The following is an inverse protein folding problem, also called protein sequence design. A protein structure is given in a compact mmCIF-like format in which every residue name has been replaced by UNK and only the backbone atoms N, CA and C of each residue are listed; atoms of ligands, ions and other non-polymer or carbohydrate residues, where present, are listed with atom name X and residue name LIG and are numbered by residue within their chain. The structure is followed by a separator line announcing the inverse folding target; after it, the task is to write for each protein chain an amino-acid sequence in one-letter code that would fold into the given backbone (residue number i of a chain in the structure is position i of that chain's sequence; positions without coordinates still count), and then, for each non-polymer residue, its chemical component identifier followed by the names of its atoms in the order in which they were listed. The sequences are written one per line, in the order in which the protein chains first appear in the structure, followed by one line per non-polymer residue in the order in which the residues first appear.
data_IF_433483730521
#
_entry.id   IF_433483730521
#
_cell.length_a   1.000
_cell.length_b   1.000
_cell.length_c   1.000
_cell.angle_alpha   90.00
_cell.angle_beta   90.00
_cell.angle_gamma   90.00
#
_symmetry.space_group_name_H-M   'P 1'
#
loop_
_entity.id
_entity.type
_entity.pdbx_description
1 polymer ?
#
# COMPACT_ATOMS: atom_id res chain seq x y z
N UNK A 1 -5.07 -4.81 29.49
CA UNK A 1 -4.34 -6.31 29.11
C UNK A 1 -5.21 -6.96 28.44
N UNK A 2 -4.86 -6.99 26.67
CA UNK A 2 -5.27 -8.05 25.76
C UNK A 2 -4.36 -8.21 24.81
N UNK A 3 -3.66 -9.09 25.51
CA UNK A 3 -2.45 -10.14 24.71
C UNK A 3 -3.35 -10.86 24.20
N UNK A 4 -2.95 -11.26 23.22
CA UNK A 4 -4.21 -12.33 22.11
C UNK A 4 -5.05 -12.29 21.99
N UNK A 5 -5.95 -11.49 22.38
CA UNK A 5 -7.32 -11.15 22.07
C UNK A 5 -7.67 -11.16 20.28
N UNK A 6 -8.93 -11.44 20.72
CA UNK A 6 -9.37 -11.58 19.34
C UNK A 6 -10.38 -10.87 18.75
N UNK A 7 -10.52 -9.92 18.04
CA UNK A 7 -11.26 -9.27 17.38
C UNK A 7 -11.37 -8.95 16.02
N UNK A 8 -11.26 -10.45 15.42
CA UNK A 8 -11.81 -10.61 13.96
C UNK A 8 -12.92 -10.39 13.40
N UNK A 9 -12.82 -9.53 12.49
CA UNK A 9 -14.25 -8.96 12.20
C UNK A 9 -15.30 -7.42 13.00
N UNK A 10 -14.30 -7.53 14.15
CA UNK A 10 -15.20 -6.67 15.44
C UNK A 10 -15.62 -5.54 14.88
N UNK A 11 -16.65 -4.52 15.52
CA UNK A 11 -16.32 -3.17 15.65
C UNK A 11 -16.24 -2.61 16.84
N UNK A 12 -15.10 -2.20 16.97
CA UNK A 12 -14.45 -1.78 18.52
C UNK A 12 -14.00 -0.19 18.27
N UNK A 13 -14.39 0.11 19.35
CA UNK A 13 -13.97 1.90 19.71
C UNK A 13 -13.13 1.26 21.42
N UNK A 14 -12.19 1.81 20.96
CA UNK A 14 -10.87 2.03 22.34
C UNK A 14 -10.85 3.52 22.87
N UNK A 15 -11.01 3.62 24.19
CA UNK A 15 -10.25 4.77 25.17
C UNK A 15 -9.11 4.62 25.84
N UNK A 16 -7.76 4.22 24.99
CA UNK A 16 -7.28 3.08 26.27
C UNK A 16 -5.85 3.82 26.61
N UNK A 17 -5.33 3.84 27.37
CA UNK A 17 -3.81 4.19 27.76
C UNK A 17 -3.54 2.99 28.77
N UNK A 18 -2.06 2.85 28.10
CA UNK A 18 -0.92 2.25 28.83
C UNK A 18 -1.57 0.15 28.41
N UNK A 19 -2.05 0.14 27.05
CA UNK A 19 -2.76 -1.17 26.91
C UNK A 19 -1.62 -2.26 26.46
N UNK A 20 -1.67 -3.28 26.42
CA UNK A 20 -1.32 -4.26 25.76
C UNK A 20 -1.95 -5.19 24.73
N UNK A 21 -2.10 -5.03 23.54
CA UNK A 21 -2.36 -5.92 22.26
C UNK A 21 -1.25 -7.03 21.87
N UNK A 22 -0.61 -7.15 22.44
CA UNK A 22 0.60 -7.74 21.97
C UNK A 22 -0.03 -9.35 21.42
N UNK A 23 0.29 -9.45 20.04
CA UNK A 23 -0.51 -10.91 19.56
C UNK A 23 -1.81 -11.32 19.62
N UNK A 24 -2.64 -9.91 19.69
CA UNK A 24 -3.64 -9.81 19.26
C UNK A 24 -4.14 -9.78 17.86
N UNK A 25 -5.53 -10.08 17.68
CA UNK A 25 -5.77 -10.31 16.07
C UNK A 25 -6.73 -9.67 16.06
N UNK A 26 -6.44 -8.28 14.82
CA UNK A 26 -7.50 -7.28 14.29
C UNK A 26 -8.01 -7.54 13.28
N UNK A 27 -7.44 -8.36 12.26
CA UNK A 27 -7.98 -8.88 11.05
C UNK A 27 -9.46 -8.10 10.73
N UNK A 28 -9.71 -8.06 10.01
CA UNK A 28 -10.53 -7.34 9.42
C UNK A 28 -11.80 -6.61 10.30
N UNK A 29 -11.12 -6.07 11.37
CA UNK A 29 -12.25 -5.43 12.42
C UNK A 29 -12.46 -3.80 11.77
N UNK A 30 -13.02 -2.86 12.58
CA UNK A 30 -13.14 -1.79 12.85
C UNK A 30 -12.58 -1.30 13.84
N UNK A 31 -11.74 -0.58 13.51
CA UNK A 31 -10.75 0.56 15.02
C UNK A 31 -11.45 1.95 14.99
N UNK A 32 -12.07 2.17 16.29
CA UNK A 32 -11.98 3.90 16.36
C UNK A 32 -11.51 4.36 17.71
N UNK A 33 -11.12 5.54 17.86
CA UNK A 33 -11.01 6.05 19.12
C UNK A 33 -9.65 6.34 19.55
N UNK A 34 -9.04 6.14 20.48
CA UNK A 34 -7.76 6.59 21.04
C UNK A 34 -6.82 5.57 21.82
N UNK A 35 -5.60 4.87 21.56
CA UNK A 35 -4.88 4.34 21.95
C UNK A 35 -3.42 5.31 22.37
N UNK A 36 -3.51 5.41 23.62
CA UNK A 36 -2.14 6.10 24.34
C UNK A 36 -1.07 5.25 24.70
N UNK A 37 0.01 5.33 24.22
CA UNK A 37 1.16 3.89 24.95
C UNK A 37 0.52 2.65 24.63
N UNK A 38 0.08 2.18 23.10
CA UNK A 38 -0.05 0.93 23.21
C UNK A 38 1.29 -0.31 22.54
N UNK A 39 0.86 -1.54 23.13
CA UNK A 39 1.73 -2.09 22.52
C UNK A 39 1.21 -3.28 21.84
N UNK A 40 1.65 -3.03 20.44
CA UNK A 40 0.92 -3.99 19.58
C UNK A 40 1.76 -4.87 18.89
N UNK A 41 3.03 -5.11 19.37
CA UNK A 41 3.89 -6.02 18.89
C UNK A 41 3.26 -6.97 18.46
N UNK A 42 3.42 -8.17 17.58
CA UNK A 42 3.19 -9.70 17.13
C UNK A 42 1.72 -9.66 16.51
N UNK A 43 0.74 -8.58 16.41
CA UNK A 43 -0.39 -8.27 16.03
C UNK A 43 -0.69 -8.35 14.70
N UNK A 44 -2.05 -8.91 14.17
CA UNK A 44 -2.70 -9.05 13.10
C UNK A 44 -3.84 -7.98 12.65
N UNK A 45 -3.63 -6.67 12.01
CA UNK A 45 -4.31 -5.83 11.34
C UNK A 45 -4.46 -6.16 9.99
N UNK A 46 -4.87 -7.21 9.10
CA UNK A 46 -4.70 -7.31 7.66
C UNK A 46 -6.55 -7.00 7.27
N UNK A 47 -6.14 -6.11 6.55
CA UNK A 47 -7.70 -5.50 6.21
C UNK A 47 -8.52 -4.58 7.10
N UNK A 48 -7.62 -4.62 8.10
CA UNK A 48 -8.44 -3.24 9.40
C UNK A 48 -8.83 -2.08 8.82
N UNK A 49 -10.16 -1.46 9.11
CA UNK A 49 -9.99 0.14 8.77
C UNK A 49 -9.97 0.74 10.40
N UNK A 50 -9.11 1.78 9.99
CA UNK A 50 -8.12 2.39 10.94
C UNK A 50 -9.35 4.02 11.35
N UNK A 51 -10.28 4.13 11.44
CA UNK A 51 -10.55 5.80 10.98
C UNK A 51 -10.20 6.58 12.35
N UNK A 52 -9.52 6.35 13.20
CA UNK A 52 -8.53 7.56 14.49
C UNK A 52 -8.04 6.22 15.33
N UNK A 53 -6.80 6.70 15.35
CA UNK A 53 -6.19 6.35 16.41
C UNK A 53 -5.40 7.54 16.74
N UNK A 54 -5.57 8.31 17.96
CA UNK A 54 -5.01 9.18 18.72
C UNK A 54 -3.62 8.78 19.27
N UNK A 55 -2.76 8.04 18.57
CA UNK A 55 -1.51 7.51 19.12
C UNK A 55 -0.72 8.45 19.20
N UNK A 56 0.09 8.59 20.43
CA UNK A 56 1.54 9.21 20.90
C UNK A 56 2.87 8.68 20.44
N UNK A 57 2.95 7.31 21.01
CA UNK A 57 3.90 6.32 20.93
C UNK A 57 3.00 4.69 20.93
N UNK A 58 2.97 4.67 18.99
CA UNK A 58 2.47 3.06 19.05
C UNK A 58 4.01 2.26 19.17
N UNK A 59 4.45 1.33 19.14
CA UNK A 59 5.33 0.04 18.72
C UNK A 59 4.49 -0.62 18.22
N UNK A 60 4.98 -0.81 16.83
CA UNK A 60 4.34 -1.91 16.16
C UNK A 60 5.05 -2.63 15.33
N UNK A 61 5.56 -3.73 16.10
CA UNK A 61 7.20 -4.72 16.10
C UNK A 61 6.65 -6.14 15.31
N UNK A 62 7.01 -6.87 14.35
CA UNK A 62 6.94 -7.94 13.86
C UNK A 62 5.21 -8.29 13.09
N UNK A 63 4.64 -7.17 13.09
CA UNK A 63 3.16 -7.01 12.73
C UNK A 63 2.64 -7.43 11.44
N UNK A 64 1.41 -7.41 11.02
CA UNK A 64 0.69 -7.53 9.74
C UNK A 64 0.16 -6.54 9.90
N UNK A 65 0.23 -5.49 9.10
CA UNK A 65 -0.90 -4.38 8.55
C UNK A 65 -1.20 -4.34 7.31
N UNK A 66 -1.17 -5.68 6.13
CA UNK A 66 -1.58 -5.58 4.77
C UNK A 66 -2.34 -4.98 4.67
N UNK A 67 -2.71 -4.17 3.78
CA UNK A 67 -4.16 -3.57 3.06
C UNK A 67 -4.53 -2.59 3.94
N UNK A 68 -3.96 -1.99 5.37
CA UNK A 68 -5.01 -1.28 6.01
C UNK A 68 -4.89 0.23 5.64
N UNK A 69 -5.76 0.97 5.92
CA UNK A 69 -6.09 2.18 5.14
C UNK A 69 -5.67 3.48 6.36
N UNK A 70 -4.59 3.86 6.12
CA UNK A 70 -4.18 5.15 7.08
C UNK A 70 -4.51 6.52 5.93
N UNK A 71 -5.11 6.69 4.97
CA UNK A 71 -5.05 7.67 4.29
C UNK A 71 -6.57 8.68 4.99
N UNK A 72 -7.50 7.99 5.65
CA UNK A 72 -8.38 8.30 6.15
C UNK A 72 -8.88 8.73 7.84
N UNK A 73 -7.54 8.33 8.27
CA UNK A 73 -7.12 8.79 10.20
C UNK A 73 -6.18 10.53 10.13
N UNK A 74 -7.31 11.15 10.54
CA UNK A 74 -7.44 12.38 10.43
C UNK A 74 -6.37 13.11 11.67
N UNK A 75 -5.32 11.92 12.36
CA UNK A 75 -4.30 12.76 13.11
C UNK A 75 -3.36 10.97 13.22
N UNK A 76 -1.70 11.41 12.36
CA UNK A 76 -1.05 10.41 12.65
C UNK A 76 -0.20 10.79 13.46
N UNK A 77 -0.11 10.89 14.77
CA UNK A 77 1.37 10.41 16.06
C UNK A 77 2.85 10.50 14.97
N UNK A 78 3.58 10.05 15.40
CA UNK A 78 4.85 9.41 15.46
C UNK A 78 4.27 8.14 15.37
N UNK A 79 4.70 7.17 14.24
CA UNK A 79 4.34 5.95 14.19
C UNK A 79 5.74 5.82 14.40
N UNK A 80 6.34 4.08 14.67
CA UNK A 80 7.17 3.19 14.77
C UNK A 80 6.78 1.71 14.49
N UNK A 81 7.02 2.09 12.79
CA UNK A 81 7.41 0.67 12.15
C UNK A 81 8.59 -0.11 12.55
N UNK A 82 8.69 -0.92 12.46
CA UNK A 82 9.85 -1.75 13.02
C UNK A 82 9.39 -3.68 12.41
N UNK A 83 10.62 -4.10 11.31
CA UNK A 83 10.02 -5.43 10.90
C UNK A 83 8.66 -5.49 10.46
N UNK A 84 7.68 -4.38 9.75
CA UNK A 84 6.14 -4.90 9.66
C UNK A 84 6.03 -5.01 8.70
N UNK A 85 4.80 -5.97 8.04
CA UNK A 85 4.44 -5.96 6.67
C UNK A 85 3.22 -5.45 6.56
N UNK A 86 3.84 -4.01 5.85
CA UNK A 86 2.86 -3.46 5.13
C UNK A 86 2.46 -2.93 4.04
N UNK A 87 2.33 -4.64 3.09
CA UNK A 87 1.85 -4.73 1.84
C UNK A 87 0.72 -4.12 1.53
N UNK A 88 0.65 -3.12 0.28
CA UNK A 88 -0.88 -2.87 0.07
C UNK A 88 -1.20 -1.83 0.96
N UNK A 89 -0.69 -1.34 1.88
CA UNK A 89 -1.37 0.02 2.88
C UNK A 89 -1.61 1.06 2.35
N UNK A 90 -2.29 1.43 2.92
CA UNK A 90 -2.80 3.16 1.99
C UNK A 90 -2.55 4.28 3.01
N UNK A 91 -1.03 5.06 2.31
CA UNK A 91 -0.74 5.95 3.22
C UNK A 91 -0.76 7.16 2.11
N UNK A 92 -1.65 7.31 1.50
CA UNK A 92 -2.14 8.42 0.09
C UNK A 92 -2.31 10.04 1.11
N UNK A 93 -1.56 10.53 0.47
CA UNK A 93 -2.01 12.25 1.30
C UNK A 93 -1.33 12.49 2.97
N UNK A 94 -0.78 11.23 3.31
CA UNK A 94 -0.89 11.01 5.20
C UNK A 94 0.68 12.07 5.45
N UNK A 95 0.69 12.69 6.03
CA UNK A 95 2.06 13.08 7.17
C UNK A 95 2.63 11.82 7.37
N UNK A 96 3.42 11.71 6.98
CA UNK A 96 4.61 10.69 7.87
C UNK A 96 5.95 11.25 8.43
N UNK A 97 5.92 12.59 7.96
CA UNK A 97 7.37 13.71 8.12
C UNK A 97 7.83 13.26 9.90
N UNK A 98 7.05 12.84 10.77
CA UNK A 98 7.35 12.28 12.43
C UNK A 98 7.59 10.90 12.42
N UNK A 99 7.22 9.94 11.75
CA UNK A 99 7.05 8.13 11.66
C UNK A 99 8.55 8.04 11.38
N UNK A 100 8.62 6.41 12.02
CA UNK A 100 10.06 5.81 12.01
C UNK A 100 9.95 5.04 11.31
N UNK A 101 11.12 4.74 10.34
CA UNK A 101 10.75 3.23 10.00
C UNK A 101 11.83 2.56 10.32
N UNK A 102 12.11 1.56 11.24
CA UNK A 102 13.23 0.33 11.40
C UNK A 102 13.51 -0.96 11.16
N UNK A 103 14.64 -1.35 10.76
CA UNK A 103 14.85 -2.63 10.03
C UNK A 103 13.97 -2.85 8.43
N UNK A 104 13.67 -3.87 8.30
CA UNK A 104 13.29 -4.20 6.93
C UNK A 104 11.85 -4.29 6.61
N UNK A 105 11.10 -3.38 6.79
CA UNK A 105 9.47 -3.00 6.50
C UNK A 105 8.88 -3.61 5.18
N UNK A 106 8.18 -4.38 5.07
CA UNK A 106 7.64 -4.92 3.86
C UNK A 106 6.73 -3.88 3.09
N UNK A 107 7.16 -2.93 2.21
CA UNK A 107 6.04 -1.88 1.88
C UNK A 107 5.59 -2.11 0.25
N UNK A 108 6.05 -3.48 -0.21
CA UNK A 108 5.65 -4.06 -1.68
C UNK A 108 3.96 -3.34 -1.94
N UNK A 109 3.78 -2.49 -3.04
CA UNK A 109 2.14 -2.64 -3.17
C UNK A 109 1.54 -1.04 -2.44
N UNK A 110 2.47 -0.47 -1.60
CA UNK A 110 1.64 0.26 -0.48
C UNK A 110 1.55 1.30 -1.53
N UNK A 111 0.74 2.48 -1.12
CA UNK A 111 0.17 3.83 -1.84
C UNK A 111 0.65 4.89 -1.08
N UNK A 112 2.02 5.14 -1.07
CA UNK A 112 2.30 6.61 -0.88
C UNK A 112 2.27 7.87 -1.47
N UNK A 113 0.89 8.01 -2.39
CA UNK A 113 1.04 9.04 -3.43
C UNK A 113 0.46 10.24 -2.44
N UNK A 114 1.38 11.86 -2.51
CA UNK A 114 1.03 12.57 -2.14
C UNK A 114 1.42 12.62 -0.49
N UNK A 115 1.94 11.72 0.14
CA UNK A 115 2.13 11.46 1.92
C UNK A 115 3.42 12.39 1.87
N UNK A 116 3.80 13.05 2.86
CA UNK A 116 4.86 14.13 3.32
C UNK A 116 5.60 13.21 4.35
N UNK A 117 6.67 12.85 3.36
CA UNK A 117 8.04 12.32 4.24
C UNK A 117 9.33 13.16 4.26
N UNK A 118 10.00 13.17 5.66
CA UNK A 118 10.91 14.10 5.87
C UNK A 118 11.94 13.69 5.14
N UNK A 119 12.85 14.56 4.70
CA UNK A 119 13.67 14.37 3.69
C UNK A 119 14.92 13.35 4.11
N UNK A 120 15.73 13.51 5.61
CA UNK A 120 16.16 12.65 6.01
C UNK A 120 15.47 11.29 5.92
N UNK A 121 13.83 10.96 6.23
CA UNK A 121 13.48 10.01 6.73
C UNK A 121 13.60 9.06 5.18
N UNK A 122 14.88 8.48 4.72
CA UNK A 122 14.68 7.27 4.37
C UNK A 122 13.90 6.07 4.76
N UNK A 123 13.09 5.61 4.10
CA UNK A 123 11.95 4.46 4.80
C UNK A 123 13.06 3.06 5.43
N UNK A 124 13.99 3.61 6.25
CA UNK A 124 14.86 2.37 6.24
C UNK A 124 15.00 1.52 5.39
N UNK A 125 15.48 0.51 5.49
CA UNK A 125 15.37 -0.65 4.17
C UNK A 125 14.29 -1.21 4.00
N UNK A 126 13.22 -0.20 3.59
CA UNK A 126 11.66 -1.13 3.48
C UNK A 126 12.13 -1.25 1.90
N UNK A 127 11.50 -2.47 1.66
CA UNK A 127 11.14 -2.71 0.21
C UNK A 127 9.72 -2.26 -0.57
N UNK A 128 10.24 -1.20 -1.48
CA UNK A 128 8.97 -0.68 -1.90
C UNK A 128 8.70 -1.26 -3.26
N UNK A 129 8.71 -2.32 -3.20
CA UNK A 129 8.91 -2.91 -4.76
C UNK A 129 7.09 -2.33 -5.59
N UNK A 130 6.87 -2.14 -6.87
CA UNK A 130 5.81 -1.53 -6.95
C UNK A 130 4.70 -0.45 -6.11
N UNK A 131 5.02 -0.11 -5.27
CA UNK A 131 4.73 0.91 -4.67
C UNK A 131 4.08 2.05 -5.73
N UNK A 132 3.46 3.03 -5.18
CA UNK A 132 3.02 4.30 -5.57
C UNK A 132 3.84 5.34 -4.93
N UNK A 133 4.54 5.85 -5.28
CA UNK A 133 5.08 6.82 -4.81
C UNK A 133 4.62 8.45 -4.84
N UNK A 134 5.22 9.06 -3.89
CA UNK A 134 4.83 10.68 -2.88
C UNK A 134 4.94 11.27 -4.46
N UNK A 135 5.53 11.29 -5.18
CA UNK A 135 4.81 11.90 -6.38
C UNK A 135 4.52 11.39 -7.55
N UNK A 136 3.55 10.21 -7.43
CA UNK A 136 2.98 9.74 -8.16
C UNK A 136 3.98 8.56 -8.89
N UNK A 137 4.77 8.19 -9.41
CA UNK A 137 5.31 7.39 -9.72
C UNK A 137 5.49 5.82 -9.51
N UNK A 138 5.37 5.28 -10.07
CA UNK A 138 5.56 3.62 -9.43
C UNK A 138 7.21 3.38 -9.48
N UNK A 139 7.13 2.71 -8.21
CA UNK A 139 8.44 1.98 -7.75
C UNK A 139 8.52 0.81 -8.67
N UNK A 140 10.20 0.30 -8.85
CA UNK A 140 10.15 -0.87 -9.59
C UNK A 140 10.96 -1.72 -8.68
N UNK A 141 10.52 -2.86 -8.80
CA UNK A 141 10.90 -4.22 -7.77
C UNK A 141 11.94 -4.26 -6.92
N UNK A 142 12.98 -3.53 -7.13
CA UNK A 142 14.42 -3.55 -6.23
C UNK A 142 14.18 -2.14 -5.78
N UNK A 143 13.45 -1.31 -5.37
CA UNK A 143 13.29 -0.09 -4.35
C UNK A 143 13.76 -0.41 -3.28
N UNK A 144 14.20 0.24 -2.70
CA UNK A 144 14.73 0.17 -0.85
C UNK A 144 15.00 1.23 -0.52
N UNK A 145 14.24 1.51 0.14
CA UNK A 145 14.32 2.56 1.21
C UNK A 145 14.16 3.96 0.68
N UNK A 146 14.39 4.26 -0.81
CA UNK A 146 13.82 5.17 -1.71
C UNK A 146 13.83 4.03 -2.85
N UNK A 147 12.41 5.25 -3.87
CA UNK A 147 11.38 4.23 -5.15
C UNK A 147 12.73 4.57 -6.23
N UNK A 148 13.11 3.64 -6.61
CA UNK A 148 13.85 3.56 -8.10
C UNK A 148 12.48 3.24 -8.94
N UNK A 149 11.87 4.78 -10.03
CA UNK A 149 11.15 5.02 -10.70
C UNK A 149 10.85 3.92 -12.02
N UNK A 150 10.32 2.54 -12.42
CA UNK A 150 9.86 2.03 -13.36
C UNK A 150 9.94 3.02 -14.77
N UNK A 151 10.60 2.20 -15.36
CA UNK A 151 11.05 2.80 -16.59
C UNK A 151 9.93 2.55 -17.80
N UNK A 152 9.22 1.22 -17.42
CA UNK A 152 7.86 1.17 -17.81
C UNK A 152 6.71 0.83 -16.87
N UNK A 153 6.09 2.29 -16.79
CA UNK A 153 4.78 1.87 -15.87
C UNK A 153 3.63 1.26 -16.65
N UNK A 154 2.73 0.08 -16.15
CA UNK A 154 1.73 -0.14 -17.20
C UNK A 154 0.09 0.48 -16.63
N UNK A 155 0.42 1.55 -15.93
CA UNK A 155 -0.80 2.12 -15.23
C UNK A 155 -1.89 1.44 -14.66
N UNK A 156 -1.23 0.28 -14.18
CA UNK A 156 -1.68 0.00 -12.84
C UNK A 156 -2.39 1.01 -11.71
N UNK A 157 -3.70 1.23 -11.49
CA UNK A 157 -3.80 1.73 -10.25
C UNK A 157 -3.66 1.30 -8.93
N UNK A 158 -3.91 2.01 -7.70
CA UNK A 158 -4.11 1.43 -6.87
C UNK A 158 -5.47 0.85 -6.48
N UNK A 159 -6.88 1.53 -6.86
CA UNK A 159 -8.11 0.86 -6.73
C UNK A 159 -8.25 -0.37 -7.60
N UNK A 160 -7.45 -0.71 -8.60
CA UNK A 160 -7.47 -2.12 -9.42
C UNK A 160 -6.86 -2.95 -9.27
N UNK A 161 -5.54 -2.79 -8.04
CA UNK A 161 -5.10 -3.61 -7.76
C UNK A 161 -5.70 -4.15 -5.91
N UNK A 162 -6.29 -2.96 -5.23
CA UNK A 162 -7.47 -3.48 -4.44
C UNK A 162 -8.68 -3.91 -4.96
N UNK A 163 -9.29 -4.21 -6.42
CA UNK A 163 -9.68 -5.00 -6.63
C UNK A 163 -9.66 -6.05 -7.40
N UNK A 164 -7.87 -6.69 -6.99
CA UNK A 164 -7.21 -8.00 -7.43
C UNK A 164 -6.52 -7.91 -8.37
N UNK A 165 -6.50 -6.87 -8.96
CA UNK A 165 -5.86 -6.74 -10.94
C UNK A 165 -4.54 -6.51 -10.47
N UNK A 166 -3.60 -7.49 -11.34
CA UNK A 166 -2.12 -7.17 -10.74
C UNK A 166 -1.16 -7.22 -12.01
N UNK A 167 -0.49 -6.60 -12.31
CA UNK A 167 0.35 -5.98 -12.95
C UNK A 167 0.66 -6.54 -14.37
N UNK A 168 0.68 -8.10 -14.11
CA UNK A 168 1.05 -9.09 -14.90
C UNK A 168 -0.40 -8.68 -15.88
N UNK A 169 -1.46 -8.82 -15.10
CA UNK A 169 -3.01 -8.62 -15.69
C UNK A 169 -3.07 -7.52 -16.67
N UNK A 170 -2.49 -6.11 -16.44
CA UNK A 170 -2.12 -5.23 -17.34
C UNK A 170 -1.12 -4.93 -18.20
N UNK A 171 -0.44 -5.74 -18.08
CA UNK A 171 0.69 -5.97 -18.91
C UNK A 171 0.20 -6.75 -20.25
N UNK A 172 -0.58 -7.92 -19.97
CA UNK A 172 -1.53 -8.61 -20.64
C UNK A 172 -2.48 -8.18 -21.67
N UNK A 173 -2.80 -6.73 -20.52
CA UNK A 173 -4.17 -5.55 -21.67
C UNK A 173 -3.39 -4.63 -22.47
N UNK A 174 -2.00 -4.69 -22.30
CA UNK A 174 -1.28 -3.59 -23.23
C UNK A 174 -0.55 -4.34 -24.76
N UNK A 175 -0.08 -5.79 -24.00
CA UNK A 175 0.18 -6.34 -24.89
C UNK A 175 -0.95 -6.87 -26.36
N UNK A 176 -2.10 -7.44 -25.38
CA UNK A 176 -3.31 -7.82 -26.33
C UNK A 176 -4.25 -6.42 -27.36
N UNK A 177 -3.87 -5.48 -26.69
CA UNK A 177 -3.98 -4.14 -27.33
C UNK A 177 -3.56 -3.76 -28.18
N UNK A 178 -2.24 -3.91 -28.03
CA UNK A 178 -0.93 -3.55 -29.30
C UNK A 178 -0.98 -4.65 -30.39
N UNK A 179 -1.27 -5.67 -30.15
CA UNK A 179 -1.83 -6.79 -31.36
C UNK A 179 -2.85 -7.01 -31.72
N UNK A 180 -3.59 -6.35 -31.38
CA UNK A 180 -5.29 -6.26 -31.78
C UNK A 180 -5.20 -5.10 -33.13
N UNK A 181 -4.19 -3.78 -32.64
CA UNK A 181 -3.77 -2.53 -33.62
C UNK A 181 -3.06 -3.24 -34.63
N UNK A 182 -2.03 -3.73 -34.37
CA UNK A 182 -1.02 -3.88 -35.56
C UNK A 182 -2.10 -5.00 -37.03
N UNK A 183 -2.77 -6.17 -36.24
CA UNK A 183 -4.02 -6.86 -36.74
C UNK A 183 -5.11 -5.90 -37.95
N UNK A 184 -5.58 -4.81 -37.09
CA UNK A 184 -6.30 -4.38 -38.07
C UNK A 184 -5.54 -3.22 -39.14
N UNK A 185 -4.26 -2.85 -38.09
CA UNK A 185 -3.48 -1.96 -39.78
C UNK A 185 -3.50 -2.33 -40.80
N UNK A 186 -2.78 -4.50 -40.65
CA UNK A 186 -2.95 -4.48 -41.89
C UNK A 186 -3.93 -5.48 -42.45
N UNK A 187 -5.55 -5.36 -41.87
CA UNK A 187 -6.61 -5.34 -42.69
C UNK A 187 -7.03 -4.11 -43.39
N UNK A 188 -6.94 -3.33 -43.04
CA UNK A 188 -6.61 -1.50 -43.14
C UNK A 188 -6.11 -1.17 -44.64
N UNK A 189 -4.38 -1.93 -44.75
CA UNK A 189 -3.62 -2.19 -45.50
C UNK A 189 -3.87 -3.27 -46.45
N UNK A 190 -4.45 -3.92 -46.40
CA UNK A 190 -4.97 -5.05 -47.41
C UNK A 190 -5.88 -4.49 -48.05
N UNK A 191 -7.26 -3.74 -47.55
CA UNK A 191 -8.59 -3.10 -48.40
C UNK A 191 -7.81 -1.87 -49.29
N UNK A 192 -7.33 -1.24 -48.56
CA UNK A 192 -5.61 -0.23 -48.97
C UNK A 192 -5.56 -0.41 -50.86
N UNK A 193 -4.72 -1.36 -50.46
CA UNK A 193 -3.75 -2.19 -51.78
C UNK A 193 -5.20 -2.78 -52.66
N UNK A 194 -5.76 -3.29 -52.10
CA UNK A 194 -6.97 -4.07 -53.04
C UNK A 194 -7.48 -3.02 -53.98
N UNK A 195 -7.98 -1.63 -53.03
CA UNK A 195 -8.81 -0.52 -53.27
C UNK A 195 -8.13 0.43 -54.87
N UNK A 196 -6.48 0.41 -54.67
CA UNK A 196 -5.80 0.86 -55.92
C UNK A 196 -5.31 -0.04 -56.99
N UNK A 197 -5.02 -1.39 -56.94
CA UNK A 197 -4.41 -2.26 -57.70
C UNK A 197 -5.88 -3.15 -58.24
N UNK A 198 -7.06 -3.04 -58.23
CA UNK A 198 -7.99 -3.60 -58.90
C UNK A 198 -7.99 -4.85 -59.34
N UNK A 199 -7.85 -5.91 -58.77
CA UNK A 199 -8.09 -7.66 -58.94
C UNK A 199 -9.75 -7.65 -58.32
#
# INVERSE_FOLDING_TARGET
NFSRASFWGADIKFDAEDVNFSSADFTEAKIQGRVRNGNFSDARFDGAQIATIGATTLSISNSTMARVDFSTVNYIPSLWFVATDLTGANFAGVDLSLSFFWGTNNMQYANLQGASLMEMLRLGPALLGNAWWTDGSRCAVPSIGVCLPKLLDNGLTYAEYLSGKSDLAKDLDILGNAAKRVAGGGKTFVKEVFSVFGF
#
